data_IF_595690090742
#
_entry.id   IF_595690090742
#
_cell.length_a   1.000
_cell.length_b   1.000
_cell.length_c   1.000
_cell.angle_alpha   90.00
_cell.angle_beta   90.00
_cell.angle_gamma   90.00
#
_symmetry.space_group_name_H-M   'P 1'
#
loop_
_entity.id
_entity.type
_entity.pdbx_description
1 polymer ?
#
# COMPACT_ATOMS: atom_id res chain seq x y z
N UNK A 1 25.64 50.38 13.58
CA UNK A 1 25.80 49.03 13.81
C UNK A 1 25.12 48.69 13.86
N UNK A 2 24.17 47.77 12.75
CA UNK A 2 22.46 46.95 12.80
C UNK A 2 23.24 45.87 11.64
N UNK A 3 24.13 45.43 11.23
CA UNK A 3 23.88 44.43 10.35
C UNK A 3 23.97 43.57 10.94
N UNK A 4 24.25 43.10 12.07
CA UNK A 4 24.48 41.51 12.90
C UNK A 4 23.41 40.92 13.06
N UNK A 5 22.54 41.40 14.05
CA UNK A 5 20.86 41.08 14.35
C UNK A 5 19.89 39.83 13.64
N UNK A 6 20.05 40.59 12.27
CA UNK A 6 19.25 40.00 10.97
C UNK A 6 19.67 38.70 10.85
N UNK A 7 21.25 38.61 10.72
CA UNK A 7 21.65 37.14 10.24
C UNK A 7 21.98 36.05 11.10
N UNK A 8 21.37 36.38 12.27
CA UNK A 8 21.24 35.26 13.61
C UNK A 8 19.92 34.94 13.72
N UNK A 9 19.08 35.90 13.84
CA UNK A 9 17.93 35.75 13.42
C UNK A 9 17.16 34.86 12.58
N UNK A 10 17.59 35.33 11.13
CA UNK A 10 17.28 34.09 10.05
C UNK A 10 17.92 32.89 9.84
N UNK A 11 19.32 32.84 11.07
CA UNK A 11 20.13 31.77 10.81
C UNK A 11 19.04 30.34 12.10
N UNK A 12 18.70 30.80 13.10
CA UNK A 12 17.92 30.62 14.07
C UNK A 12 16.12 29.96 13.50
N UNK A 13 15.66 30.61 12.61
CA UNK A 13 14.20 30.34 11.22
C UNK A 13 14.95 29.08 10.94
N UNK A 14 15.62 29.35 10.47
CA UNK A 14 15.95 27.78 9.16
C UNK A 14 16.74 27.23 10.16
N UNK A 15 17.01 26.75 11.11
CA UNK A 15 17.52 25.67 12.29
C UNK A 15 15.70 25.14 12.73
N UNK A 16 15.58 26.11 13.12
CA UNK A 16 13.93 25.38 13.23
C UNK A 16 13.39 25.14 12.34
N UNK A 17 13.50 25.08 11.41
CA UNK A 17 12.42 24.79 10.45
C UNK A 17 13.07 23.03 10.05
N UNK A 18 14.46 23.50 9.59
CA UNK A 18 15.31 21.73 9.48
C UNK A 18 14.73 20.96 10.70
N UNK A 19 15.02 21.30 11.85
CA UNK A 19 14.75 20.54 13.26
C UNK A 19 12.86 19.55 13.15
N UNK A 20 12.09 20.32 12.81
CA UNK A 20 10.54 20.37 12.31
C UNK A 20 11.14 19.26 11.23
N UNK A 21 11.63 19.60 10.18
CA UNK A 21 11.63 18.66 8.96
C UNK A 21 12.22 17.64 9.02
N UNK A 22 13.58 17.53 9.61
CA UNK A 22 14.17 16.50 10.15
C UNK A 22 13.02 15.55 11.35
N UNK A 23 12.27 15.60 12.31
CA UNK A 23 11.79 15.09 12.94
C UNK A 23 10.35 14.66 11.91
N UNK A 24 9.29 15.26 11.13
CA UNK A 24 8.75 14.88 10.60
C UNK A 24 9.79 13.72 9.26
N UNK A 25 10.76 13.73 8.32
CA UNK A 25 11.48 13.05 7.82
C UNK A 25 11.82 11.62 8.96
N UNK A 26 12.07 11.43 9.91
CA UNK A 26 12.24 10.74 11.25
C UNK A 26 10.77 9.83 11.29
N UNK A 27 9.75 10.64 11.11
CA UNK A 27 8.64 9.88 11.74
C UNK A 27 8.03 9.25 10.46
N UNK A 28 8.01 9.85 9.45
CA UNK A 28 8.30 9.09 7.98
C UNK A 28 8.94 7.71 7.48
N UNK A 29 10.04 7.86 8.09
CA UNK A 29 10.97 6.16 7.92
C UNK A 29 10.55 5.27 8.79
N UNK A 30 9.40 5.51 9.71
CA UNK A 30 9.46 4.71 10.98
C UNK A 30 7.96 4.37 10.07
N UNK A 31 7.22 5.03 9.65
CA UNK A 31 5.93 4.40 9.39
C UNK A 31 5.75 3.66 7.82
N UNK A 32 6.87 3.82 6.77
CA UNK A 32 7.16 3.90 5.43
C UNK A 32 7.10 1.48 5.89
N UNK A 33 7.57 1.56 6.54
CA UNK A 33 8.04 -0.28 6.88
C UNK A 33 6.50 -0.46 7.05
N UNK A 34 5.85 -0.09 8.16
CA UNK A 34 4.54 -0.55 8.54
C UNK A 34 3.64 -0.41 7.38
N UNK A 35 3.46 0.67 6.72
CA UNK A 35 2.74 0.73 5.10
C UNK A 35 2.80 -0.42 4.22
N UNK A 36 4.39 -0.79 4.32
CA UNK A 36 4.80 -1.61 3.19
C UNK A 36 3.97 -2.93 3.47
N UNK A 37 4.08 -3.15 4.94
CA UNK A 37 3.72 -4.56 4.99
C UNK A 37 2.65 -4.78 5.08
N UNK A 38 1.65 -4.03 5.04
CA UNK A 38 0.09 -3.87 4.94
C UNK A 38 0.16 -3.83 3.53
N UNK A 39 0.50 -3.14 3.03
CA UNK A 39 0.65 -3.31 1.19
C UNK A 39 0.52 -4.43 0.53
N UNK A 40 2.08 -5.37 1.41
CA UNK A 40 2.38 -6.58 1.18
C UNK A 40 1.53 -7.33 1.44
N UNK A 41 0.56 -7.68 2.62
CA UNK A 41 -0.46 -8.35 2.87
C UNK A 41 -2.02 -8.30 1.94
N UNK A 42 -2.33 -7.54 1.68
CA UNK A 42 -2.87 -6.87 0.76
C UNK A 42 -2.80 -7.24 -0.77
N UNK A 43 -1.42 -7.05 -1.14
CA UNK A 43 -1.39 -7.65 -2.79
C UNK A 43 -0.62 -9.01 -2.99
N UNK A 44 -0.47 -10.07 -1.58
CA UNK A 44 0.05 -11.34 -1.15
C UNK A 44 -1.27 -11.58 -1.35
N UNK A 45 -2.31 -11.57 -1.01
CA UNK A 45 -3.58 -11.91 -0.88
C UNK A 45 -4.74 -11.86 -2.32
N UNK A 46 -4.05 -11.26 -3.23
CA UNK A 46 -4.75 -10.72 -4.16
C UNK A 46 -3.92 -11.80 -5.78
N UNK A 47 -4.11 -13.17 -5.35
CA UNK A 47 -3.89 -13.99 -6.53
C UNK A 47 -4.47 -13.59 -7.53
N UNK A 48 -4.35 -13.74 -9.30
CA UNK A 48 -4.95 -13.33 -10.60
C UNK A 48 -6.72 -14.52 -10.79
N UNK A 49 -6.13 -15.94 -9.98
CA UNK A 49 -7.24 -17.02 -10.04
C UNK A 49 -7.69 -17.03 -8.80
N UNK A 50 -7.36 -16.08 -7.19
CA UNK A 50 -8.49 -15.83 -6.21
C UNK A 50 -9.43 -14.79 -7.21
N UNK A 51 -8.96 -13.72 -7.65
CA UNK A 51 -9.68 -12.32 -7.87
C UNK A 51 -11.14 -12.88 -9.00
N UNK A 52 -10.69 -13.66 -10.35
CA UNK A 52 -11.77 -14.64 -10.84
C UNK A 52 -12.65 -14.85 -10.42
N UNK A 53 -12.31 -15.81 -9.07
CA UNK A 53 -13.36 -16.90 -8.36
C UNK A 53 -13.98 -15.66 -7.54
N UNK A 54 -13.59 -14.58 -7.15
CA UNK A 54 -14.36 -13.61 -6.42
C UNK A 54 -15.49 -13.17 -7.16
N UNK A 55 -15.17 -12.65 -8.56
CA UNK A 55 -16.38 -12.43 -9.43
C UNK A 55 -17.02 -12.99 -9.86
N UNK A 56 -16.84 -14.48 -10.33
CA UNK A 56 -17.86 -15.80 -10.90
C UNK A 56 -18.92 -15.82 -9.52
N UNK A 57 -18.04 -15.50 -8.50
CA UNK A 57 -18.88 -15.73 -7.18
C UNK A 57 -19.80 -14.54 -6.86
N UNK A 58 -19.79 -13.66 -7.35
CA UNK A 58 -20.29 -12.43 -6.91
C UNK A 58 -21.66 -11.96 -8.37
N UNK A 59 -20.95 -12.27 -9.30
CA UNK A 59 -21.68 -12.63 -10.93
C UNK A 59 -22.89 -13.58 -10.47
N UNK A 60 -23.04 -14.71 -9.63
CA UNK A 60 -23.76 -16.14 -9.54
C UNK A 60 -24.46 -15.04 -8.49
N UNK A 61 -23.82 -15.13 -7.29
CA UNK A 61 -24.88 -13.97 -6.27
C UNK A 61 -26.11 -13.22 -6.62
N UNK A 62 -25.90 -12.46 -7.70
CA UNK A 62 -26.89 -11.61 -8.49
C UNK A 62 -27.73 -12.19 -8.97
N UNK A 63 -27.06 -13.13 -10.16
CA UNK A 63 -27.90 -13.65 -10.64
C UNK A 63 -29.10 -14.84 -9.68
N UNK A 64 -28.82 -15.06 -8.70
CA UNK A 64 -29.56 -15.96 -8.01
C UNK A 64 -30.19 -14.91 -7.32
N UNK A 65 -30.15 -13.56 -6.99
CA UNK A 65 -31.07 -12.32 -6.43
C UNK A 65 -31.67 -12.23 -6.78
N UNK A 66 -32.02 -12.98 -8.60
CA UNK A 66 -32.72 -12.44 -9.37
C UNK A 66 -32.67 -11.29 -10.47
N UNK A 67 -30.87 -10.68 -9.78
CA UNK A 67 -30.84 -9.83 -11.36
C UNK A 67 -30.56 -10.47 -12.47
N UNK A 68 -31.16 -9.55 -13.36
CA UNK A 68 -31.09 -9.97 -14.65
C UNK A 68 -29.38 -10.35 -15.40
N UNK A 69 -28.98 -11.21 -16.09
CA UNK A 69 -27.71 -11.76 -16.57
C UNK A 69 -27.02 -10.31 -17.43
N UNK A 70 -27.87 -9.90 -17.87
CA UNK A 70 -26.78 -8.68 -18.18
C UNK A 70 -26.41 -7.48 -17.41
N UNK A 71 -27.10 -7.41 -16.34
CA UNK A 71 -27.03 -6.15 -15.08
C UNK A 71 -26.09 -6.97 -14.22
N UNK A 72 -26.34 -8.23 -14.17
CA UNK A 72 -25.26 -8.81 -13.21
C UNK A 72 -23.50 -8.90 -13.73
N UNK A 73 -23.79 -9.02 -15.30
CA UNK A 73 -22.18 -8.64 -16.17
C UNK A 73 -21.55 -7.82 -16.24
N UNK A 74 -22.59 -6.25 -16.03
CA UNK A 74 -22.18 -5.03 -15.88
C UNK A 74 -21.27 -5.06 -14.35
N UNK A 75 -22.46 -5.65 -13.34
CA UNK A 75 -22.12 -5.20 -11.78
C UNK A 75 -20.57 -6.07 -11.75
N UNK A 76 -20.52 -7.42 -12.12
CA UNK A 76 -19.14 -7.96 -12.30
C UNK A 76 -18.22 -7.32 -12.61
N UNK A 77 -17.98 -6.83 -13.65
CA UNK A 77 -17.17 -5.82 -14.68
C UNK A 77 -16.63 -4.78 -13.55
N UNK A 78 -17.58 -3.92 -12.90
CA UNK A 78 -17.54 -3.01 -12.32
C UNK A 78 -16.60 -3.61 -11.15
N UNK A 79 -17.18 -4.23 -10.41
CA UNK A 79 -16.46 -4.88 -9.28
C UNK A 79 -14.85 -5.47 -9.34
N UNK A 80 -14.64 -6.23 -10.66
CA UNK A 80 -13.52 -6.42 -10.82
C UNK A 80 -12.78 -5.06 -11.65
N UNK A 81 -13.18 -3.92 -12.10
CA UNK A 81 -12.59 -2.83 -12.57
C UNK A 81 -11.87 -1.95 -11.24
N UNK A 82 -12.97 -1.76 -10.10
CA UNK A 82 -12.37 -1.11 -8.85
C UNK A 82 -11.57 -2.23 -8.25
N UNK A 83 -11.49 -3.71 -7.86
CA UNK A 83 -10.45 -4.34 -7.12
C UNK A 83 -9.30 -3.99 -8.33
N UNK A 84 -9.22 -4.15 -9.59
CA UNK A 84 -7.46 -3.66 -10.22
C UNK A 84 -7.29 -2.63 -9.94
N UNK A 85 -8.25 -1.24 -9.90
CA UNK A 85 -7.94 -0.04 -9.53
C UNK A 85 -6.86 0.13 -8.50
N UNK A 86 -7.39 -0.91 -7.19
CA UNK A 86 -6.52 -1.20 -5.67
C UNK A 86 -5.06 -1.74 -6.03
N UNK A 87 -5.16 -2.56 -6.81
CA UNK A 87 -4.37 -3.34 -7.39
C UNK A 87 -3.38 -2.30 -8.18
N UNK A 88 -3.61 -1.76 -8.85
CA UNK A 88 -2.56 -0.68 -9.54
C UNK A 88 -2.52 0.77 -8.61
N UNK A 89 -2.89 0.71 -7.94
CA UNK A 89 -2.22 1.99 -6.32
C UNK A 89 -1.51 1.09 -5.41
N UNK A 90 -1.95 -0.40 -5.21
CA UNK A 90 -0.77 -0.85 -4.33
C UNK A 90 0.27 -1.53 -4.82
N UNK A 91 0.29 -1.59 -6.12
CA UNK A 91 1.76 -1.71 -7.18
C UNK A 91 2.28 -0.15 -7.36
N UNK A 92 1.86 1.02 -7.41
CA UNK A 92 2.84 2.35 -7.71
C UNK A 92 3.16 2.25 -6.37
N UNK A 93 2.92 2.54 -5.21
CA UNK A 93 3.27 2.46 -3.72
C UNK A 93 4.11 1.64 -3.64
N UNK A 94 3.72 0.46 -3.99
CA UNK A 94 5.07 -0.51 -4.12
C UNK A 94 6.37 0.07 -4.85
N UNK A 95 6.10 0.74 -6.09
CA UNK A 95 7.18 1.14 -6.78
C UNK A 95 8.10 2.33 -6.11
N UNK A 96 7.74 2.96 -5.39
CA UNK A 96 8.12 4.53 -4.92
C UNK A 96 8.59 3.77 -3.80
N UNK A 97 9.25 2.69 -3.22
CA UNK A 97 9.39 2.37 -1.97
C UNK A 97 10.44 1.60 -2.46
N UNK A 98 11.70 2.23 -1.91
CA UNK A 98 12.90 1.19 -2.34
C UNK A 98 12.89 -0.42 -2.05
N UNK A 99 13.07 -1.02 -2.91
CA UNK A 99 13.04 -2.73 -2.62
C UNK A 99 14.65 -2.76 -1.83
N UNK A 100 14.47 -2.74 -0.37
CA UNK A 100 15.36 -3.82 0.48
C UNK A 100 15.16 -5.21 0.07
N UNK A 101 16.24 -5.53 -0.21
CA UNK A 101 16.03 -7.11 -0.07
C UNK A 101 15.61 -7.41 1.47
N UNK A 102 14.42 -8.41 1.48
CA UNK A 102 13.91 -8.88 2.94
C UNK A 102 14.53 -10.20 2.46
N UNK A 103 15.85 -10.62 3.11
CA UNK A 103 15.95 -11.70 3.37
C UNK A 103 14.99 -12.28 4.10
N UNK A 104 13.88 -12.86 3.40
CA UNK A 104 13.12 -13.78 4.15
C UNK A 104 14.29 -15.45 4.66
N UNK A 105 14.05 -15.14 5.83
CA UNK A 105 14.89 -16.28 6.56
C UNK A 105 13.67 -17.28 6.81
N UNK A 106 14.08 -18.38 5.41
CA UNK A 106 12.80 -19.53 5.47
C UNK A 106 13.65 -20.45 6.67
N UNK A 107 12.60 -20.17 7.58
CA UNK A 107 12.42 -20.95 9.21
C UNK A 107 12.06 -22.16 8.17
N UNK A 108 13.28 -23.13 8.04
CA UNK A 108 12.60 -24.91 7.67
C UNK A 108 13.16 -25.09 9.17
N UNK A 109 11.83 -25.34 9.83
CA UNK A 109 11.43 -26.43 10.57
C UNK A 109 10.25 -26.98 10.40
N UNK A 110 10.06 -27.82 9.44
CA UNK A 110 9.04 -28.63 8.77
C UNK A 110 9.73 -30.06 8.29
N UNK A 111 10.75 -30.78 8.75
CA UNK A 111 11.43 -32.27 9.05
C UNK A 111 11.88 -32.84 9.86
N UNK A 112 11.02 -32.68 11.11
CA UNK A 112 11.36 -33.77 11.60
C UNK A 112 10.13 -33.92 12.87
N UNK A 113 8.88 -34.95 11.79
CA UNK A 113 8.19 -35.87 12.67
C UNK A 113 7.71 -36.08 11.41
N UNK A 114 8.08 -37.54 10.47
CA UNK A 114 7.28 -39.08 9.96
C UNK A 114 8.52 -39.98 10.20
#
# INVERSE_FOLDING_TARGET
MMSGKEGVEERSEAEEVKEVLSAVSGFLKEITPIVKELIGIVLGSFRGDALGKEVGEFYRSLVEAGISEDKAVELAEEFLKRKMRLLNLADVLSRLIPRREVEVEERKERKEEE
#
